data_IF_830553976331
#
_entry.id   IF_830553976331
#
_cell.length_a   1.000
_cell.length_b   1.000
_cell.length_c   1.000
_cell.angle_alpha   90.00
_cell.angle_beta   90.00
_cell.angle_gamma   90.00
#
_symmetry.space_group_name_H-M   'P 1'
#
loop_
_entity.id
_entity.type
_entity.pdbx_description
1 polymer ?
#
# COMPACT_ATOMS: atom_id res chain seq x y z
N UNK A 1 -27.86 19.34 10.12
CA UNK A 1 -27.48 17.74 10.57
C UNK A 1 -28.60 17.01 10.61
N UNK A 2 -29.67 16.07 10.56
CA UNK A 2 -30.84 15.90 10.72
C UNK A 2 -30.18 14.80 11.96
N UNK A 3 -31.50 14.07 12.87
CA UNK A 3 -31.22 13.66 14.13
C UNK A 3 -30.78 12.13 13.97
N UNK A 4 -31.41 12.00 12.86
CA UNK A 4 -30.98 10.25 12.25
C UNK A 4 -29.25 10.30 11.32
N UNK A 5 -28.99 11.64 11.21
CA UNK A 5 -27.36 11.33 10.83
C UNK A 5 -26.49 11.12 12.07
N UNK A 6 -26.69 12.01 12.48
CA UNK A 6 -26.39 11.76 14.26
C UNK A 6 -26.09 10.58 14.52
N UNK A 7 -27.53 9.80 14.87
CA UNK A 7 -27.42 8.27 15.57
C UNK A 7 -26.71 7.13 14.46
N UNK A 8 -26.98 7.64 12.86
CA UNK A 8 -25.86 6.55 11.98
C UNK A 8 -24.64 6.62 12.74
N UNK A 9 -23.92 7.94 12.51
CA UNK A 9 -22.47 8.45 13.03
C UNK A 9 -21.94 8.00 14.06
N UNK A 10 -23.03 7.83 15.33
CA UNK A 10 -22.70 7.27 16.70
C UNK A 10 -22.19 6.09 16.54
N UNK A 11 -23.55 5.36 16.21
CA UNK A 11 -23.31 4.02 15.91
C UNK A 11 -22.81 3.19 14.94
N UNK A 12 -22.08 4.09 13.90
CA UNK A 12 -20.93 4.06 12.96
C UNK A 12 -19.77 3.95 13.78
N UNK A 13 -19.44 4.84 14.94
CA UNK A 13 -18.61 4.98 15.24
C UNK A 13 -18.07 3.81 16.33
N UNK A 14 -19.09 4.24 16.97
CA UNK A 14 -19.32 2.74 18.19
C UNK A 14 -18.56 1.58 17.57
N UNK A 15 -19.31 0.75 16.68
CA UNK A 15 -19.14 -0.52 15.96
C UNK A 15 -17.44 -0.35 15.72
N UNK A 16 -17.16 0.89 14.87
CA UNK A 16 -15.77 1.03 14.42
C UNK A 16 -14.64 0.83 16.06
N UNK A 17 -15.13 1.31 16.84
CA UNK A 17 -14.34 1.57 18.10
C UNK A 17 -14.07 0.45 18.82
N UNK A 18 -15.32 -0.72 18.77
CA UNK A 18 -15.47 -2.10 19.39
C UNK A 18 -14.53 -3.13 18.20
N UNK A 19 -15.04 -2.39 17.34
CA UNK A 19 -13.86 -3.70 16.04
C UNK A 19 -12.66 -3.51 16.08
N UNK A 20 -11.77 -1.93 16.59
CA UNK A 20 -10.61 -2.02 16.67
C UNK A 20 -9.91 -1.98 17.76
N UNK A 21 -10.74 -2.27 19.14
CA UNK A 21 -10.42 -2.75 19.86
C UNK A 21 -10.08 -3.93 20.50
N UNK A 22 -11.26 -4.77 19.92
CA UNK A 22 -11.19 -6.41 19.20
C UNK A 22 -9.64 -6.75 18.48
N UNK A 23 -9.44 -5.90 18.21
CA UNK A 23 -7.80 -6.50 16.98
C UNK A 23 -6.66 -5.84 18.14
N UNK A 24 -7.05 -5.34 19.11
CA UNK A 24 -5.85 -5.25 20.29
C UNK A 24 -4.93 -3.99 19.55
N UNK A 25 -5.38 -3.20 18.69
CA UNK A 25 -4.80 -1.54 18.81
C UNK A 25 -4.18 -0.92 19.54
N UNK A 26 -4.84 -0.95 21.19
CA UNK A 26 -4.89 -0.42 22.13
C UNK A 26 -6.22 0.47 22.56
N UNK A 27 -6.79 0.72 23.63
CA UNK A 27 -7.55 1.85 24.05
C UNK A 27 -8.21 2.74 22.92
N UNK A 28 -6.50 3.67 23.53
CA UNK A 28 -6.94 4.58 23.06
C UNK A 28 -6.62 4.95 21.22
N UNK A 29 -6.34 3.78 20.07
CA UNK A 29 -6.68 3.95 18.91
C UNK A 29 -7.96 3.61 18.77
N UNK A 30 -8.56 3.21 19.58
CA UNK A 30 -9.98 2.23 19.38
C UNK A 30 -10.99 3.55 19.10
N UNK A 31 -10.75 4.44 20.56
CA UNK A 31 -11.64 5.62 20.77
C UNK A 31 -11.24 7.06 19.59
N UNK A 32 -9.43 7.17 19.49
CA UNK A 32 -9.46 8.43 18.88
C UNK A 32 -9.94 8.23 17.36
N UNK A 33 -9.37 6.93 16.63
CA UNK A 33 -10.39 6.68 15.16
C UNK A 33 -11.72 7.72 15.02
N UNK A 34 -12.30 6.35 15.86
CA UNK A 34 -13.80 6.90 15.62
C UNK A 34 -14.43 8.63 15.44
N UNK A 35 -13.74 9.11 16.75
CA UNK A 35 -14.00 10.47 17.13
C UNK A 35 -13.61 11.08 15.67
N UNK A 36 -11.90 10.79 16.04
CA UNK A 36 -11.52 11.70 14.45
C UNK A 36 -12.51 11.30 13.36
N UNK A 37 -13.13 10.49 12.50
CA UNK A 37 -13.67 9.93 11.49
C UNK A 37 -15.00 11.30 12.01
N UNK A 38 -15.54 11.24 12.71
CA UNK A 38 -16.70 11.99 13.07
C UNK A 38 -16.56 13.34 13.30
N UNK A 39 -15.33 13.71 14.03
CA UNK A 39 -14.81 15.43 13.95
C UNK A 39 -15.24 15.77 12.17
N UNK A 40 -13.81 15.00 11.98
CA UNK A 40 -13.79 15.16 10.31
C UNK A 40 -15.39 15.51 9.30
N UNK A 41 -15.89 14.34 9.61
CA UNK A 41 -17.37 14.45 8.97
C UNK A 41 -17.98 15.48 8.86
N UNK A 42 -17.88 16.05 10.71
CA UNK A 42 -18.81 17.48 11.12
C UNK A 42 -18.04 18.50 10.46
N UNK A 43 -16.83 18.58 10.18
CA UNK A 43 -16.33 19.65 9.56
C UNK A 43 -16.24 19.72 8.38
N UNK A 44 -16.15 18.67 7.90
CA UNK A 44 -16.30 18.87 5.94
C UNK A 44 -18.13 19.37 5.98
N UNK A 45 -19.33 18.73 6.42
CA UNK A 45 -20.39 19.00 6.31
C UNK A 45 -20.64 20.70 6.78
N UNK A 46 -20.08 21.38 7.72
CA UNK A 46 -19.41 22.36 7.78
C UNK A 46 -19.12 23.73 6.44
N UNK A 47 -18.57 23.12 5.29
CA UNK A 47 -18.21 23.49 3.99
C UNK A 47 -19.41 23.57 2.73
N UNK A 48 -18.48 23.36 1.99
CA UNK A 48 -19.57 23.92 0.41
C UNK A 48 -20.24 22.18 -0.34
N UNK A 49 -19.52 21.08 1.06
CA UNK A 49 -19.52 19.47 0.48
C UNK A 49 -21.12 19.30 0.98
N UNK A 50 -21.38 18.37 -0.52
CA UNK A 50 -22.51 17.29 0.17
C UNK A 50 -22.86 16.18 1.14
N UNK A 51 -23.54 16.09 1.81
CA UNK A 51 -23.88 15.03 2.81
C UNK A 51 -22.94 13.20 2.56
N UNK A 52 -23.29 12.50 0.93
CA UNK A 52 -22.28 11.76 0.37
C UNK A 52 -20.85 12.24 0.17
N UNK A 53 -20.81 13.23 -0.42
CA UNK A 53 -19.19 13.65 -0.22
C UNK A 53 -18.23 13.80 0.81
N UNK A 54 -19.26 14.37 1.91
CA UNK A 54 -18.31 14.14 3.30
C UNK A 54 -18.15 12.82 4.06
N UNK A 55 -19.36 11.84 3.60
CA UNK A 55 -19.11 10.73 4.01
C UNK A 55 -18.25 9.84 3.33
N UNK A 56 -18.20 9.73 2.44
CA UNK A 56 -17.31 9.34 0.95
C UNK A 56 -15.66 9.78 1.52
N UNK A 57 -15.38 11.35 1.73
CA UNK A 57 -14.26 11.69 2.10
C UNK A 57 -13.66 11.49 3.59
N UNK A 58 -14.74 10.94 4.00
CA UNK A 58 -14.47 10.60 5.54
C UNK A 58 -14.01 9.12 5.91
N UNK A 59 -14.81 8.17 5.09
CA UNK A 59 -14.32 6.53 4.86
C UNK A 59 -13.18 6.20 4.43
N UNK A 60 -12.71 7.14 3.08
CA UNK A 60 -11.21 7.51 2.14
C UNK A 60 -10.24 7.19 3.56
N UNK A 61 -10.55 8.54 4.00
CA UNK A 61 -9.59 9.31 5.34
C UNK A 61 -8.92 7.64 6.01
N UNK A 62 -10.14 7.68 6.66
CA UNK A 62 -10.39 6.61 8.27
C UNK A 62 -9.40 5.50 7.38
N UNK A 63 -9.91 5.17 6.35
CA UNK A 63 -9.43 4.09 5.89
C UNK A 63 -7.78 3.84 5.39
N UNK A 64 -7.49 5.31 4.87
CA UNK A 64 -6.23 5.66 4.43
C UNK A 64 -4.93 5.56 5.76
N UNK A 65 -5.62 6.57 6.83
CA UNK A 65 -5.11 6.46 8.61
C UNK A 65 -5.04 5.32 9.17
N UNK A 66 -5.61 4.37 9.01
CA UNK A 66 -5.63 2.39 9.28
C UNK A 66 -4.56 1.70 8.48
N UNK A 67 -4.22 2.25 6.97
CA UNK A 67 -3.31 2.05 6.60
C UNK A 67 -2.03 1.84 6.61
N UNK A 68 -1.90 3.54 6.81
CA UNK A 68 -0.74 4.37 7.28
C UNK A 68 -0.17 3.84 8.69
N UNK A 69 -1.58 3.27 9.77
CA UNK A 69 -1.20 2.91 11.21
C UNK A 69 0.07 1.78 11.19
N UNK A 70 0.22 0.75 10.06
CA UNK A 70 1.12 -0.59 9.42
C UNK A 70 0.93 -1.76 10.89
N UNK A 71 -0.77 -1.41 11.44
CA UNK A 71 -1.04 -2.04 12.22
C UNK A 71 -2.08 -3.39 12.05
N UNK A 72 -2.57 -2.86 11.13
CA UNK A 72 -3.55 -4.13 10.15
C UNK A 72 -3.40 -4.53 8.93
N UNK A 73 -3.60 -5.52 8.34
CA UNK A 73 -3.44 -5.98 7.39
C UNK A 73 -4.10 -5.31 5.94
N UNK A 74 -2.80 -3.96 5.15
CA UNK A 74 -3.81 -2.82 3.97
C UNK A 74 -4.81 -3.32 3.37
N UNK A 75 -5.14 -4.68 2.82
CA UNK A 75 -5.76 -5.38 1.60
C UNK A 75 -7.22 -5.52 2.86
N UNK A 76 -7.00 -5.89 3.91
CA UNK A 76 -8.20 -5.80 5.20
C UNK A 76 -9.00 -4.82 4.56
N UNK A 77 -8.25 -3.91 5.45
CA UNK A 77 -8.67 -2.74 5.58
C UNK A 77 -9.87 -1.88 3.98
N UNK A 78 -8.32 -2.00 3.07
CA UNK A 78 -8.89 -1.41 1.83
C UNK A 78 -10.56 -2.24 1.54
N UNK A 79 -10.37 -3.56 1.46
CA UNK A 79 -11.76 -4.31 1.56
C UNK A 79 -12.73 -4.01 2.36
N UNK A 80 -12.38 -3.80 3.78
CA UNK A 80 -14.03 -2.81 4.37
C UNK A 80 -14.04 -1.80 4.32
N UNK A 81 -13.14 -1.03 3.63
CA UNK A 81 -13.36 0.50 3.00
C UNK A 81 -14.66 0.32 2.05
N UNK A 82 -13.97 -0.21 1.08
CA UNK A 82 -15.02 -0.94 -0.46
C UNK A 82 -16.34 -1.34 0.29
N UNK A 83 -16.15 -2.07 0.87
CA UNK A 83 -17.94 -2.77 1.45
C UNK A 83 -18.33 -1.53 2.09
N UNK A 84 -17.64 -0.58 3.16
CA UNK A 84 -18.26 0.42 3.79
C UNK A 84 -19.41 1.33 2.65
N UNK A 85 -18.79 1.55 1.87
CA UNK A 85 -18.83 2.53 0.13
C UNK A 85 -19.65 1.95 -0.06
N UNK A 86 -20.08 0.58 -0.14
CA UNK A 86 -21.73 -0.22 -0.99
C UNK A 86 -22.92 0.05 -0.34
N UNK A 87 -22.18 -0.78 1.37
CA UNK A 87 -22.92 -0.86 2.44
C UNK A 87 -24.26 0.79 2.75
N UNK A 88 -23.50 1.80 2.69
CA UNK A 88 -23.97 3.00 3.00
C UNK A 88 -24.23 3.58 1.64
N UNK A 89 -24.17 2.95 0.41
CA UNK A 89 -25.07 3.37 -0.64
C UNK A 89 -24.19 4.30 -1.81
N UNK A 90 -23.01 5.22 -1.19
CA UNK A 90 -22.23 5.49 -1.72
C UNK A 90 -21.91 5.47 -3.07
N UNK A 91 -21.56 4.68 -3.15
CA UNK A 91 -21.49 3.71 -4.85
C UNK A 91 -22.24 2.22 -5.02
N UNK A 92 -22.86 2.64 -6.51
CA UNK A 92 -23.39 1.40 -6.92
C UNK A 92 -22.50 0.20 -7.31
N UNK A 93 -22.98 -0.84 -7.08
CA UNK A 93 -22.18 -2.53 -7.25
C UNK A 93 -21.57 -2.33 -8.49
N UNK A 94 -22.89 -1.37 -9.15
CA UNK A 94 -22.66 -1.64 -11.18
C UNK A 94 -21.57 -0.54 -10.89
N UNK A 95 -21.42 0.34 -10.61
CA UNK A 95 -20.47 1.54 -10.46
C UNK A 95 -19.29 1.16 -10.02
N UNK A 96 -19.14 0.08 -9.18
CA UNK A 96 -17.80 -0.34 -8.65
C UNK A 96 -17.16 -1.11 -9.27
N UNK A 97 -18.14 -1.94 -10.19
CA UNK A 97 -17.36 -3.23 -11.22
C UNK A 97 -17.15 -2.76 -12.50
N UNK A 98 -17.63 -2.08 -13.00
CA UNK A 98 -18.21 -1.49 -14.32
C UNK A 98 -17.86 0.19 -14.79
N UNK A 99 -17.43 0.96 -13.49
CA UNK A 99 -17.09 2.27 -13.66
C UNK A 99 -18.40 3.17 -14.14
N UNK A 100 -18.42 4.55 -13.86
CA UNK A 100 -19.13 5.19 -14.36
C UNK A 100 -18.90 6.18 -15.46
N UNK A 101 -19.16 6.04 -16.89
CA UNK A 101 -18.90 6.69 -17.95
C UNK A 101 -17.39 6.81 -18.05
N UNK A 102 -16.69 7.76 -17.88
CA UNK A 102 -15.06 7.73 -18.10
C UNK A 102 -14.66 7.57 -16.83
N UNK A 103 -15.23 7.59 -15.76
CA UNK A 103 -14.42 7.20 -14.36
C UNK A 103 -14.75 5.22 -14.14
N UNK A 104 -13.58 4.86 -14.68
CA UNK A 104 -13.62 3.45 -14.59
C UNK A 104 -14.04 3.06 -13.28
N UNK A 105 -14.72 1.35 -13.25
CA UNK A 105 -14.70 0.34 -11.77
C UNK A 105 -13.08 0.08 -11.62
N UNK A 106 -13.57 -1.18 -11.17
CA UNK A 106 -12.55 -2.29 -11.06
C UNK A 106 -11.44 -2.82 -12.37
N UNK A 107 -11.01 -2.20 -13.06
CA UNK A 107 -9.65 -2.41 -13.80
C UNK A 107 -9.29 -4.26 -13.88
N UNK A 108 -9.89 -4.72 -14.83
CA UNK A 108 -9.45 -5.69 -14.63
C UNK A 108 -8.35 -6.22 -15.61
N UNK A 109 -8.01 -5.54 -16.45
CA UNK A 109 -6.60 -5.95 -17.25
C UNK A 109 -6.03 -5.52 -16.49
N UNK A 110 -6.02 -4.25 -16.22
CA UNK A 110 -4.51 -4.34 -14.50
C UNK A 110 -4.53 -5.36 -13.34
N UNK A 111 -5.52 -6.09 -13.54
CA UNK A 111 -5.81 -7.13 -12.06
C UNK A 111 -4.77 -8.66 -12.77
N UNK A 112 -5.47 -8.71 -14.31
CA UNK A 112 -4.68 -9.72 -14.78
C UNK A 112 -3.41 -9.92 -15.70
N UNK A 113 -2.92 -8.28 -15.56
CA UNK A 113 -1.81 -8.01 -15.77
C UNK A 113 -0.70 -8.40 -14.56
N UNK A 114 -1.54 -7.89 -13.32
CA UNK A 114 -0.67 -7.86 -12.05
C UNK A 114 -0.49 -9.19 -12.16
N UNK A 115 -1.70 -10.02 -12.04
CA UNK A 115 -1.64 -11.13 -11.76
C UNK A 115 -0.57 -12.37 -12.75
N UNK A 116 -0.47 -11.69 -14.02
CA UNK A 116 0.54 -12.10 -14.85
C UNK A 116 1.86 -12.04 -14.40
N UNK A 117 2.06 -11.07 -13.83
CA UNK A 117 3.22 -10.58 -13.64
C UNK A 117 4.22 -11.17 -12.51
N UNK A 118 3.12 -11.43 -11.45
CA UNK A 118 3.45 -12.11 -10.46
C UNK A 118 3.73 -13.66 -10.55
N UNK A 119 2.98 -13.74 -11.44
CA UNK A 119 3.12 -15.77 -11.89
C UNK A 119 4.97 -15.42 -12.47
N UNK A 120 5.05 -14.80 -13.72
CA UNK A 120 6.23 -14.55 -14.54
C UNK A 120 7.55 -14.35 -13.39
N UNK A 121 7.46 -13.20 -12.57
CA UNK A 121 8.62 -13.13 -11.62
C UNK A 121 8.77 -14.27 -10.41
N UNK A 122 7.32 -14.89 -10.32
CA UNK A 122 7.79 -15.74 -8.98
C UNK A 122 9.08 -17.33 -9.90
N UNK A 123 8.49 -17.06 -11.31
CA UNK A 123 9.35 -18.14 -11.85
C UNK A 123 10.83 -17.47 -12.46
N UNK A 124 11.01 -16.32 -12.79
CA UNK A 124 12.42 -15.95 -12.36
C UNK A 124 13.17 -15.74 -11.15
N UNK A 125 12.39 -15.82 -9.63
CA UNK A 125 13.38 -16.21 -8.92
C UNK A 125 13.65 -17.05 -8.69
N UNK A 126 13.05 -18.32 -8.93
CA UNK A 126 13.47 -19.70 -9.06
C UNK A 126 14.49 -20.15 -10.18
N UNK A 127 14.48 -19.12 -10.94
CA UNK A 127 15.67 -19.30 -11.84
C UNK A 127 17.39 -18.76 -11.41
N UNK A 128 17.13 -17.95 -10.41
CA UNK A 128 18.72 -17.12 -9.68
C UNK A 128 18.68 -15.95 -10.38
N UNK A 129 17.81 -15.24 -11.29
CA UNK A 129 18.44 -14.07 -12.05
C UNK A 129 19.16 -13.32 -11.24
N UNK A 130 18.33 -13.06 -9.84
CA UNK A 130 18.45 -11.59 -9.02
C UNK A 130 19.67 -11.75 -8.45
N UNK A 131 20.51 -13.33 -8.21
CA UNK A 131 21.20 -13.82 -7.63
C UNK A 131 22.46 -13.79 -8.41
N UNK A 132 22.48 -14.18 -9.71
CA UNK A 132 23.16 -13.73 -10.81
C UNK A 132 23.61 -12.17 -10.72
N UNK A 133 22.63 -11.29 -11.39
CA UNK A 133 22.88 -10.40 -11.37
C UNK A 133 23.65 -9.82 -10.19
N UNK A 134 23.17 -10.05 -8.57
CA UNK A 134 24.12 -9.27 -7.80
C UNK A 134 25.74 -9.71 -8.19
N UNK A 135 25.98 -10.92 -8.30
CA UNK A 135 27.42 -12.06 -8.25
C UNK A 135 27.69 -11.11 -8.98
N UNK A 136 27.21 -10.99 -10.19
CA UNK A 136 27.87 -9.98 -11.63
C UNK A 136 28.57 -8.34 -11.32
N UNK A 137 27.35 -7.62 -10.90
CA UNK A 137 28.07 -6.58 -10.28
C UNK A 137 28.68 -6.52 -9.45
N UNK A 138 28.93 -7.28 -8.34
CA UNK A 138 29.89 -7.56 -7.37
C UNK A 138 31.57 -7.84 -7.74
N UNK A 139 31.61 -8.85 -9.02
CA UNK A 139 32.48 -8.77 -9.64
C UNK A 139 32.76 -7.75 -10.96
N UNK A 140 32.01 -7.15 -11.26
CA UNK A 140 32.15 -5.93 -12.32
C UNK A 140 32.88 -4.71 -11.44
N UNK A 141 32.75 -4.62 -9.99
CA UNK A 141 32.66 -3.90 -8.59
C UNK A 141 33.97 -3.62 -8.22
N UNK A 142 34.77 -5.02 -8.84
CA UNK A 142 36.17 -5.43 -8.34
C UNK A 142 36.22 -5.22 -6.91
N UNK A 143 35.73 -5.00 -5.83
CA UNK A 143 35.58 -5.52 -4.30
C UNK A 143 35.36 -3.82 -4.06
N UNK A 144 34.75 -2.87 -4.74
CA UNK A 144 34.70 -1.59 -4.64
C UNK A 144 33.54 -1.26 -3.61
N UNK A 145 33.01 -1.12 -2.83
CA UNK A 145 31.80 -0.44 -2.64
C UNK A 145 30.71 0.03 -3.05
N UNK A 146 31.40 1.36 -3.14
CA UNK A 146 30.49 2.58 -4.21
C UNK A 146 30.44 1.70 -5.02
N UNK A 147 30.91 1.39 -5.92
CA UNK A 147 31.24 0.68 -7.53
C UNK A 147 30.43 -0.07 -7.36
N UNK A 148 30.04 -1.16 -6.60
CA UNK A 148 28.94 -2.17 -6.72
C UNK A 148 27.73 -1.85 -6.13
N UNK A 149 27.40 -0.72 -5.27
CA UNK A 149 26.15 0.13 -4.89
C UNK A 149 25.59 0.70 -6.21
N UNK A 150 26.51 1.25 -6.90
CA UNK A 150 26.39 1.99 -8.23
C UNK A 150 25.59 0.80 -9.95
N UNK A 151 26.15 -0.32 -9.64
CA UNK A 151 26.15 -1.39 -10.81
C UNK A 151 24.77 -1.70 -9.94
N UNK A 152 24.60 -2.44 -8.84
CA UNK A 152 23.33 -2.39 -7.92
C UNK A 152 21.91 -1.81 -8.39
N UNK A 153 22.58 -0.32 -8.17
CA UNK A 153 20.76 0.68 -8.60
C UNK A 153 20.72 0.51 -9.80
N UNK A 154 21.62 0.60 -10.41
CA UNK A 154 21.42 0.49 -11.77
C UNK A 154 20.72 -0.78 -12.45
N UNK A 155 21.03 -1.53 -11.90
CA UNK A 155 20.47 -3.32 -12.22
C UNK A 155 19.29 -3.41 -11.74
N UNK A 156 18.97 -2.63 -10.25
CA UNK A 156 17.25 -2.35 -9.87
C UNK A 156 16.57 -1.79 -10.89
N UNK A 157 17.28 -0.57 -11.11
CA UNK A 157 16.14 0.70 -12.03
C UNK A 157 15.81 0.03 -13.17
N UNK A 158 16.92 -0.68 -13.79
CA UNK A 158 16.10 -1.26 -15.38
C UNK A 158 14.98 -2.67 -14.99
N UNK A 159 15.65 -3.35 -13.77
CA UNK A 159 14.92 -4.69 -13.50
C UNK A 159 13.35 -3.46 -12.99
N UNK A 160 13.52 -2.90 -12.18
CA UNK A 160 12.34 -1.95 -12.28
C UNK A 160 11.08 -1.45 -13.12
N UNK A 161 11.63 -1.28 -14.62
CA UNK A 161 11.23 -0.82 -15.62
C UNK A 161 10.12 -2.05 -15.88
N UNK A 162 10.67 -3.20 -15.71
CA UNK A 162 9.82 -4.73 -16.21
C UNK A 162 8.89 -4.79 -15.20
N UNK A 163 9.60 -4.86 -13.68
CA UNK A 163 8.34 -5.56 -12.90
C UNK A 163 7.79 -4.19 -11.86
N UNK A 164 7.09 -4.03 -10.75
CA UNK A 164 6.90 -3.59 -10.19
C UNK A 164 7.57 -3.41 -8.68
N UNK A 165 7.53 -2.06 -8.01
CA UNK A 165 8.67 -1.68 -7.34
C UNK A 165 8.91 -2.69 -6.01
N UNK A 166 7.52 -2.92 -5.36
CA UNK A 166 7.88 -3.91 -4.46
C UNK A 166 8.32 -5.12 -4.38
N UNK A 167 8.13 -5.96 -5.41
CA UNK A 167 8.62 -7.37 -6.25
C UNK A 167 10.18 -6.58 -6.47
N UNK A 168 10.46 -5.87 -7.05
CA UNK A 168 12.05 -5.48 -7.65
C UNK A 168 12.49 -4.96 -6.23
N UNK A 169 12.30 -4.52 -5.23
CA UNK A 169 12.85 -4.59 -3.56
C UNK A 169 12.97 -5.97 -3.07
N UNK A 170 11.70 -6.74 -2.80
CA UNK A 170 11.86 -8.05 -2.49
C UNK A 170 13.03 -8.83 -2.73
N UNK A 171 12.94 -8.89 -3.79
CA UNK A 171 14.44 -9.43 -4.95
C UNK A 171 15.60 -9.48 -4.90
N UNK A 172 15.84 -7.46 -4.90
CA UNK A 172 17.26 -7.68 -5.11
C UNK A 172 18.02 -7.08 -3.64
N UNK A 173 16.83 -7.16 -2.68
CA UNK A 173 17.13 -6.76 -1.18
C UNK A 173 17.84 -7.97 -0.93
N UNK A 174 17.33 -8.97 -0.52
CA UNK A 174 18.26 -10.66 -0.13
C UNK A 174 19.72 -10.78 -0.74
N UNK A 175 19.98 -10.55 -2.07
CA UNK A 175 20.88 -10.64 -3.34
C UNK A 175 22.08 -9.49 -2.56
N UNK A 176 21.82 -8.08 -2.36
CA UNK A 176 22.10 -7.03 -1.50
C UNK A 176 22.57 -7.52 -0.14
N UNK A 177 22.02 -7.85 0.59
CA UNK A 177 22.43 -8.14 1.80
C UNK A 177 23.46 -9.56 1.81
N UNK A 178 23.31 -10.29 1.17
CA UNK A 178 24.47 -11.52 0.87
C UNK A 178 25.70 -10.65 0.08
N UNK A 179 26.07 -9.67 -0.55
CA UNK A 179 27.13 -8.95 -1.05
C UNK A 179 27.67 -8.07 0.22
N UNK A 180 27.14 -7.52 0.95
CA UNK A 180 27.28 -6.69 2.22
C UNK A 180 27.78 -7.61 2.89
N UNK A 181 27.21 -8.59 3.31
CA UNK A 181 28.23 -9.84 4.10
C UNK A 181 28.93 -10.16 3.99
N UNK A 182 29.42 -10.49 2.37
CA UNK A 182 30.49 -10.49 2.18
C UNK A 182 31.76 -9.75 1.85
N UNK A 183 31.23 -8.69 1.61
CA UNK A 183 32.34 -7.73 1.71
C UNK A 183 32.61 -6.88 3.02
N UNK A 184 31.83 -7.25 4.07
CA UNK A 184 31.88 -6.78 5.51
C UNK A 184 31.31 -5.53 5.41
N UNK A 185 30.83 -4.74 4.97
CA UNK A 185 30.07 -2.90 4.94
C UNK A 185 28.41 -2.85 5.16
N UNK A 186 28.25 -2.10 5.83
CA UNK A 186 26.89 -2.02 6.47
C UNK A 186 25.91 -1.86 5.63
N UNK A 187 25.04 -2.53 5.74
CA UNK A 187 23.92 -2.87 4.68
C UNK A 187 22.65 -1.55 3.87
N UNK A 188 22.64 -0.75 5.15
CA UNK A 188 21.85 0.23 4.91
C UNK A 188 22.27 1.36 3.69
N UNK A 189 23.43 1.99 3.48
CA UNK A 189 23.39 2.56 2.42
C UNK A 189 23.49 1.47 0.82
N UNK A 190 23.48 0.55 0.87
CA UNK A 190 22.84 -0.25 -0.16
C UNK A 190 21.77 -0.47 -0.17
N UNK A 191 21.17 -0.95 0.93
CA UNK A 191 19.42 -1.09 0.39
C UNK A 191 18.51 0.16 0.12
N UNK A 192 18.88 1.26 0.85
CA UNK A 192 18.39 2.44 0.74
C UNK A 192 18.68 3.10 -0.97
N UNK A 193 19.85 2.71 -1.56
CA UNK A 193 20.17 2.75 -3.08
C UNK A 193 19.10 1.80 -3.98
N UNK A 194 19.31 0.50 -3.40
CA UNK A 194 18.20 -0.23 -3.86
C UNK A 194 16.67 0.26 -4.07
N UNK A 195 16.05 0.77 -2.60
CA UNK A 195 15.20 1.34 -2.29
C UNK A 195 14.51 2.52 -3.49
N UNK A 196 15.71 3.66 -3.71
CA UNK A 196 15.23 4.70 -4.46
C UNK A 196 15.39 4.19 -5.67
N UNK A 197 16.42 3.10 -6.21
CA UNK A 197 16.58 3.10 -7.37
C UNK A 197 15.28 2.20 -8.36
N UNK A 198 14.43 1.56 -7.03
CA UNK A 198 13.15 0.58 -7.61
C UNK A 198 12.06 1.71 -7.93
N UNK A 199 12.14 2.84 -7.58
CA UNK A 199 11.08 3.90 -7.89
C UNK A 199 11.26 4.65 -9.40
N UNK A 200 11.96 4.22 -9.78
CA UNK A 200 12.71 4.56 -11.21
C UNK A 200 11.62 3.92 -12.27
#
# INVERSE_FOLDING_TARGET
>A
MSADELIILGVGAAILGAALYRLRLGTFLAIAYPLGAMAMYIALRGTVMTAEQALTTTVFFTAYGLIASERLHKTTVALVGAVAMLLLGLVTQEEALHGRGEVGGVDWNTIFLLIGMMVIVNIMRQTGVFEWVAIKSAKLGRGEPVTIMILISVATALLSALLDNVTTVLLTVPASLLICRALNITPVPMIMCVILSSNI
#
